data_IF_380221012792
#
_entry.id   IF_380221012792
#
_cell.length_a   1.000
_cell.length_b   1.000
_cell.length_c   1.000
_cell.angle_alpha   90.00
_cell.angle_beta   90.00
_cell.angle_gamma   90.00
#
_symmetry.space_group_name_H-M   'P 1'
#
loop_
_entity.id
_entity.type
_entity.pdbx_description
1 polymer ?
#
# COMPACT_ATOMS: atom_id res chain seq x y z
N UNK A 1 -23.53 16.26 -4.73
CA UNK A 1 -22.28 17.36 -4.35
C UNK A 1 -21.35 16.72 -5.26
N UNK A 2 -20.31 17.96 -5.75
CA UNK A 2 -19.33 17.91 -6.00
C UNK A 2 -18.44 16.67 -5.00
N UNK A 3 -17.82 15.93 -5.94
CA UNK A 3 -17.05 15.10 -4.85
C UNK A 3 -15.54 15.52 -4.79
N UNK A 4 -15.12 15.86 -5.57
CA UNK A 4 -13.45 16.61 -5.74
C UNK A 4 -14.05 18.20 -5.56
N UNK A 5 -12.61 18.76 -5.39
CA UNK A 5 -12.45 20.84 -5.89
C UNK A 5 -11.57 21.29 -6.63
N UNK A 6 -11.16 20.11 -7.37
CA UNK A 6 -10.24 20.60 -8.46
C UNK A 6 -9.83 19.39 -9.72
N UNK A 7 -9.60 19.68 -10.43
CA UNK A 7 -9.16 19.39 -11.96
C UNK A 7 -8.01 18.99 -12.29
N UNK A 8 -7.71 17.96 -13.32
CA UNK A 8 -6.14 17.75 -13.92
C UNK A 8 -5.50 19.01 -14.36
N UNK A 9 -6.39 19.89 -14.95
CA UNK A 9 -5.90 21.03 -16.06
C UNK A 9 -4.90 22.19 -14.55
N UNK A 10 -5.81 22.19 -13.21
CA UNK A 10 -5.55 23.16 -12.10
C UNK A 10 -4.20 22.59 -11.57
N UNK A 11 -4.45 20.89 -11.51
CA UNK A 11 -3.26 20.64 -10.95
C UNK A 11 -1.80 20.55 -12.27
N UNK A 12 -2.05 20.15 -12.71
CA UNK A 12 -1.26 20.79 -14.05
C UNK A 12 -0.56 21.83 -14.25
N UNK A 13 -1.45 22.78 -13.93
CA UNK A 13 -0.71 24.43 -13.96
C UNK A 13 -0.05 24.56 -12.69
N UNK A 14 -1.01 24.76 -11.56
CA UNK A 14 -0.30 24.53 -9.76
C UNK A 14 1.39 24.11 -9.73
N UNK A 15 1.31 22.68 -10.40
CA UNK A 15 2.51 22.08 -9.99
C UNK A 15 3.73 22.24 -11.20
N UNK A 16 3.25 23.03 -11.92
CA UNK A 16 3.87 23.59 -13.17
C UNK A 16 4.02 24.87 -12.83
N UNK A 17 3.56 25.69 -12.29
CA UNK A 17 4.15 26.67 -11.63
C UNK A 17 5.35 27.18 -10.23
N UNK A 18 4.75 26.20 -9.40
CA UNK A 18 6.09 25.99 -8.48
C UNK A 18 6.78 24.99 -8.90
N UNK A 19 7.13 24.47 -9.87
CA UNK A 19 8.29 23.48 -10.38
C UNK A 19 9.33 24.80 -11.38
N UNK A 20 8.49 25.84 -11.57
CA UNK A 20 9.09 26.86 -12.19
C UNK A 20 9.74 28.14 -11.06
N UNK A 21 9.13 28.18 -10.38
CA UNK A 21 9.89 28.75 -9.12
C UNK A 21 10.88 28.20 -8.64
N UNK A 22 10.97 26.48 -8.55
CA UNK A 22 12.09 26.05 -7.76
C UNK A 22 13.40 25.81 -8.92
N UNK A 23 12.83 26.33 -10.10
CA UNK A 23 14.38 26.19 -11.19
C UNK A 23 14.62 27.11 -11.56
N UNK A 24 13.66 28.64 -11.19
CA UNK A 24 14.28 30.26 -10.86
C UNK A 24 15.09 30.00 -9.71
N UNK A 25 15.02 29.68 -8.90
CA UNK A 25 15.57 30.02 -7.35
C UNK A 25 17.16 28.82 -7.98
N UNK A 26 16.60 27.52 -7.89
CA UNK A 26 17.76 26.40 -7.77
C UNK A 26 18.78 26.38 -9.15
N UNK A 27 18.12 26.80 -10.30
CA UNK A 27 18.89 26.56 -11.21
C UNK A 27 19.48 28.15 -12.23
N UNK A 28 20.02 28.24 -12.60
CA UNK A 28 20.37 29.60 -13.63
C UNK A 28 19.28 30.22 -14.17
N UNK A 29 19.23 31.32 -14.14
CA UNK A 29 18.26 32.07 -15.48
C UNK A 29 18.32 31.83 -16.38
N UNK A 30 19.55 31.28 -17.35
CA UNK A 30 19.90 30.78 -18.46
C UNK A 30 19.12 29.48 -18.49
N UNK A 31 18.96 28.91 -17.42
CA UNK A 31 18.54 27.54 -17.75
C UNK A 31 17.36 27.59 -17.91
N UNK A 32 16.76 28.30 -16.73
CA UNK A 32 14.86 28.61 -16.67
C UNK A 32 14.61 28.92 -18.04
N UNK A 33 15.02 29.85 -18.51
CA UNK A 33 14.33 30.34 -19.86
C UNK A 33 14.84 29.76 -21.02
N UNK A 34 15.98 28.47 -21.52
CA UNK A 34 15.99 27.35 -21.65
C UNK A 34 14.98 26.44 -21.95
N UNK A 35 14.38 26.58 -20.41
CA UNK A 35 13.43 24.83 -20.48
C UNK A 35 11.86 25.90 -20.86
N UNK A 36 11.75 26.46 -20.34
CA UNK A 36 10.71 27.78 -20.82
C UNK A 36 10.11 27.86 -22.47
N UNK A 37 11.65 28.08 -23.26
CA UNK A 37 11.42 28.02 -24.75
C UNK A 37 11.25 26.77 -25.15
N UNK A 38 11.81 25.70 -24.98
CA UNK A 38 11.47 24.04 -25.44
C UNK A 38 10.41 24.06 -24.78
N UNK A 39 9.97 23.97 -23.57
CA UNK A 39 8.30 24.09 -23.34
C UNK A 39 7.45 24.55 -24.23
N UNK A 40 7.47 25.62 -24.60
CA UNK A 40 6.46 26.40 -25.34
C UNK A 40 6.92 25.93 -26.93
N UNK A 41 7.37 25.53 -27.58
CA UNK A 41 8.33 25.00 -28.94
C UNK A 41 7.65 23.72 -28.63
N UNK A 42 7.83 22.94 -27.88
CA UNK A 42 7.12 21.51 -28.07
C UNK A 42 5.90 21.63 -28.07
N UNK A 43 4.85 22.83 -27.12
CA UNK A 43 3.57 22.59 -26.86
C UNK A 43 2.94 23.32 -28.27
N UNK A 44 3.25 24.40 -29.30
CA UNK A 44 3.85 25.30 -30.31
C UNK A 44 3.27 24.00 -31.53
N UNK A 45 4.62 23.32 -31.47
CA UNK A 45 4.29 22.25 -32.74
C UNK A 45 3.48 21.28 -32.66
N UNK A 46 3.44 20.77 -31.39
CA UNK A 46 2.07 19.98 -31.38
C UNK A 46 0.25 20.49 -31.87
N UNK A 47 0.42 21.41 -31.51
CA UNK A 47 -0.59 22.47 -32.03
C UNK A 47 -0.93 22.51 -33.37
N UNK A 48 0.49 22.37 -33.92
CA UNK A 48 0.50 22.38 -35.59
C UNK A 48 0.73 24.05 -35.51
N UNK A 49 1.30 24.87 -34.61
CA UNK A 49 1.04 26.31 -34.59
C UNK A 49 2.91 26.87 -35.24
N UNK A 50 4.18 25.88 -35.03
CA UNK A 50 4.78 25.95 -34.98
C UNK A 50 6.02 25.43 -36.04
N UNK A 51 6.73 25.70 -36.45
CA UNK A 51 7.82 25.10 -37.49
C UNK A 51 8.37 23.57 -36.91
N UNK A 52 8.14 22.54 -37.84
CA UNK A 52 9.01 21.49 -37.37
C UNK A 52 10.57 21.71 -37.70
N UNK A 53 10.73 21.84 -36.31
CA UNK A 53 12.38 21.63 -35.87
C UNK A 53 12.68 22.39 -34.81
N UNK A 54 11.98 23.50 -33.99
CA UNK A 54 12.67 24.36 -33.28
C UNK A 54 13.44 24.17 -31.84
N UNK A 55 12.71 22.48 -31.39
CA UNK A 55 13.15 21.91 -30.32
C UNK A 55 14.62 21.14 -30.06
N UNK A 56 15.32 20.83 -31.67
CA UNK A 56 16.16 19.74 -31.55
C UNK A 56 17.35 21.20 -31.82
N UNK A 57 17.04 22.36 -32.59
CA UNK A 57 18.12 23.94 -32.57
C UNK A 57 18.37 24.72 -31.33
N UNK A 58 16.91 24.31 -30.09
CA UNK A 58 16.70 24.84 -29.12
C UNK A 58 17.81 24.11 -28.00
N UNK A 59 18.51 22.80 -28.39
CA UNK A 59 19.00 21.73 -27.55
C UNK A 59 20.88 21.91 -28.51
N UNK A 60 20.70 22.17 -29.08
CA UNK A 60 22.24 21.92 -29.72
C UNK A 60 22.67 23.03 -28.99
N UNK A 61 24.46 23.33 -29.16
CA UNK A 61 24.70 24.41 -28.54
C UNK A 61 24.81 24.16 -26.92
N UNK A 62 24.14 24.13 -26.25
CA UNK A 62 23.74 23.94 -24.65
C UNK A 62 25.04 23.56 -24.22
N UNK A 63 25.52 24.16 -23.18
CA UNK A 63 26.71 23.95 -22.14
C UNK A 63 26.26 22.19 -21.50
N UNK A 64 26.94 21.52 -21.19
CA UNK A 64 26.62 20.12 -20.40
C UNK A 64 25.88 20.70 -19.23
N UNK A 65 25.91 21.57 -18.67
CA UNK A 65 25.46 22.05 -16.95
C UNK A 65 24.15 22.06 -17.44
N UNK A 66 23.82 23.15 -18.39
CA UNK A 66 22.31 23.66 -18.97
C UNK A 66 21.44 22.15 -19.71
N UNK A 67 22.38 21.15 -20.39
CA UNK A 67 21.84 20.23 -20.97
C UNK A 67 21.22 19.57 -19.68
N UNK A 68 22.05 19.12 -18.70
CA UNK A 68 21.58 18.60 -17.54
C UNK A 68 20.54 19.14 -16.35
N UNK A 69 20.43 20.29 -16.50
CA UNK A 69 19.48 21.41 -15.83
C UNK A 69 17.78 20.89 -16.75
N UNK A 70 18.16 21.00 -18.31
CA UNK A 70 16.75 20.66 -18.85
C UNK A 70 16.76 19.02 -18.97
N UNK A 71 17.02 18.20 -19.23
CA UNK A 71 16.83 17.26 -19.13
C UNK A 71 16.33 16.56 -17.25
N UNK A 72 16.65 17.36 -15.96
CA UNK A 72 16.21 17.32 -14.97
C UNK A 72 14.84 18.08 -15.18
N UNK A 73 14.73 18.66 -15.23
CA UNK A 73 13.35 20.07 -15.46
C UNK A 73 12.18 18.84 -16.35
N UNK A 74 12.05 18.91 -17.77
CA UNK A 74 11.55 17.86 -18.31
C UNK A 74 10.84 16.17 -17.62
N UNK A 75 12.37 15.95 -16.96
CA UNK A 75 12.06 14.89 -16.22
C UNK A 75 10.55 14.92 -14.90
N UNK A 76 11.19 15.68 -14.28
CA UNK A 76 10.36 16.15 -13.06
C UNK A 76 9.31 16.82 -13.54
N UNK A 77 9.36 17.43 -14.57
CA UNK A 77 7.48 17.61 -15.51
C UNK A 77 6.55 16.32 -15.44
N UNK A 78 7.10 16.16 -15.99
CA UNK A 78 6.56 14.27 -16.80
C UNK A 78 6.17 13.98 -15.22
N UNK A 79 7.19 13.75 -14.60
CA UNK A 79 6.93 12.84 -12.84
C UNK A 79 5.24 13.72 -12.14
N UNK A 80 5.49 15.29 -12.21
CA UNK A 80 4.52 15.46 -11.97
C UNK A 80 3.17 15.64 -12.45
N UNK A 81 3.06 15.71 -13.38
CA UNK A 81 1.77 15.72 -14.78
C UNK A 81 1.41 14.32 -14.32
N UNK A 82 2.18 13.33 -14.57
CA UNK A 82 1.94 11.57 -14.28
C UNK A 82 0.68 11.76 -12.85
N UNK A 83 1.43 12.12 -11.69
CA UNK A 83 0.82 12.33 -10.38
C UNK A 83 -0.59 13.40 -10.60
N UNK A 84 -0.63 14.14 -11.37
CA UNK A 84 -1.82 15.26 -11.66
C UNK A 84 -2.92 14.42 -12.24
N UNK A 85 -2.40 13.26 -13.12
CA UNK A 85 -3.49 12.55 -14.72
C UNK A 85 -3.97 11.01 -13.40
N UNK A 86 -2.83 10.78 -12.67
CA UNK A 86 -3.08 9.30 -11.62
C UNK A 86 -4.57 9.94 -10.71
N UNK A 87 -4.24 11.60 -10.22
CA UNK A 87 -5.42 11.79 -9.45
C UNK A 87 -6.33 12.08 -10.21
N UNK A 88 -6.64 12.51 -11.28
CA UNK A 88 -7.85 12.50 -12.54
C UNK A 88 -7.87 11.22 -12.53
N UNK A 89 -7.67 10.04 -13.12
CA UNK A 89 -8.14 8.83 -12.93
C UNK A 89 -9.30 8.19 -11.32
N UNK A 90 -8.63 8.74 -9.99
CA UNK A 90 -8.77 8.00 -8.42
C UNK A 90 -10.24 9.25 -9.02
N UNK A 91 -10.16 10.14 -9.39
CA UNK A 91 -11.40 11.19 -9.48
C UNK A 91 -12.75 10.55 -10.29
N UNK A 92 -12.13 9.87 -11.39
CA UNK A 92 -13.28 9.94 -12.50
C UNK A 92 -13.96 8.00 -12.15
N UNK A 93 -13.11 7.36 -11.51
CA UNK A 93 -13.23 6.03 -10.54
C UNK A 93 -14.37 6.11 -9.90
N UNK A 94 -14.08 7.63 -8.44
CA UNK A 94 -14.89 7.59 -7.32
C UNK A 94 -16.09 8.62 -7.77
N UNK A 95 -16.33 9.08 -8.99
CA UNK A 95 -17.64 9.84 -9.91
C UNK A 95 -18.47 8.62 -10.38
N UNK A 96 -17.51 7.45 -10.90
CA UNK A 96 -18.27 6.39 -11.45
C UNK A 96 -18.65 5.46 -10.20
N UNK A 97 -18.30 5.25 -9.77
CA UNK A 97 -19.03 4.45 -7.89
C UNK A 97 -20.08 5.37 -7.38
N UNK A 98 -19.47 6.54 -7.12
CA UNK A 98 -20.88 7.44 -6.83
C UNK A 98 -22.05 7.03 -7.28
N UNK A 99 -22.13 7.21 -9.05
CA UNK A 99 -22.87 7.39 -9.89
C UNK A 99 -23.58 5.61 -10.29
N UNK A 100 -22.68 4.94 -9.78
CA UNK A 100 -23.52 3.24 -9.80
C UNK A 100 -23.05 2.82 -11.41
N UNK A 101 -22.06 3.50 -11.73
CA UNK A 101 -21.63 3.37 -13.35
C UNK A 101 -20.34 2.31 -13.28
N UNK A 102 -19.24 2.34 -12.72
CA UNK A 102 -18.28 1.81 -12.77
C UNK A 102 -18.43 0.27 -12.94
N UNK A 103 -18.16 -0.10 -14.06
CA UNK A 103 -18.87 -1.32 -14.93
C UNK A 103 -17.62 -2.87 -14.62
N UNK A 104 -16.37 -2.43 -14.27
CA UNK A 104 -15.66 -3.48 -13.97
C UNK A 104 -15.36 -3.65 -11.85
N UNK A 105 -16.45 -3.33 -11.15
CA UNK A 105 -16.39 -2.92 -10.19
C UNK A 105 -16.72 -4.63 -9.73
N UNK A 106 -16.57 -4.72 -8.13
CA UNK A 106 -17.28 -5.81 -7.57
C UNK A 106 -18.15 -6.04 -7.45
N UNK A 107 -19.31 -4.89 -7.15
CA UNK A 107 -20.52 -5.06 -7.00
C UNK A 107 -21.53 -5.55 -8.86
N UNK A 108 -21.02 -4.84 -9.49
CA UNK A 108 -20.76 -5.11 -10.98
C UNK A 108 -20.50 -6.53 -11.42
N UNK A 109 -19.63 -7.53 -10.58
CA UNK A 109 -19.28 -8.74 -10.89
C UNK A 109 -20.30 -9.47 -10.36
N UNK A 110 -21.23 -8.98 -8.79
CA UNK A 110 -21.87 -9.87 -7.99
C UNK A 110 -23.05 -9.48 -9.19
N UNK A 111 -23.25 -8.65 -9.11
CA UNK A 111 -24.37 -8.38 -10.04
C UNK A 111 -24.82 -8.83 -11.64
N UNK A 112 -23.69 -9.21 -12.33
CA UNK A 112 -23.25 -9.99 -13.33
C UNK A 112 -23.70 -11.70 -12.99
N UNK A 113 -23.39 -12.13 -12.00
CA UNK A 113 -23.66 -13.12 -11.60
C UNK A 113 -24.97 -13.78 -11.14
N UNK A 114 -25.76 -12.56 -10.41
CA UNK A 114 -27.19 -12.10 -9.78
C UNK A 114 -28.02 -12.30 -11.57
N UNK A 115 -27.66 -11.67 -12.55
CA UNK A 115 -28.57 -11.23 -13.94
C UNK A 115 -28.49 -13.05 -14.77
N UNK A 116 -27.75 -13.50 -14.40
CA UNK A 116 -27.19 -14.96 -14.86
C UNK A 116 -27.61 -16.27 -14.51
N UNK A 117 -28.56 -15.86 -12.73
CA UNK A 117 -29.25 -16.57 -12.13
C UNK A 117 -28.89 -17.67 -11.50
N UNK A 118 -27.55 -17.16 -11.26
CA UNK A 118 -26.29 -18.34 -10.82
C UNK A 118 -27.19 -18.14 -8.94
N UNK A 119 -27.18 -19.71 -8.03
CA UNK A 119 -27.45 -20.37 -7.29
C UNK A 119 -25.93 -20.16 -6.16
N UNK A 120 -26.05 -20.28 -5.15
CA UNK A 120 -25.48 -19.96 -4.08
C UNK A 120 -24.40 -20.71 -3.70
N UNK A 121 -24.59 -22.51 -4.81
CA UNK A 121 -23.53 -23.31 -4.53
C UNK A 121 -22.28 -23.18 -5.84
N UNK A 122 -23.21 -22.72 -7.29
CA UNK A 122 -22.64 -22.43 -8.16
C UNK A 122 -21.34 -21.00 -7.57
N UNK A 123 -22.00 -19.77 -7.15
CA UNK A 123 -21.03 -18.94 -6.64
C UNK A 123 -19.85 -18.78 -5.40
N UNK A 124 -20.31 -20.28 -5.16
CA UNK A 124 -19.43 -20.67 -3.89
C UNK A 124 -18.16 -21.65 -4.49
N UNK A 125 -18.45 -22.47 -5.45
CA UNK A 125 -17.64 -23.28 -6.48
C UNK A 125 -16.84 -22.27 -7.63
N UNK A 126 -17.20 -21.08 -7.90
CA UNK A 126 -16.57 -20.07 -8.68
C UNK A 126 -15.98 -19.16 -7.67
N UNK A 127 -15.66 -18.68 -6.66
CA UNK A 127 -14.91 -18.47 -5.44
C UNK A 127 -13.82 -19.00 -4.89
N UNK A 128 -14.00 -20.50 -4.98
CA UNK A 128 -13.39 -21.38 -4.62
C UNK A 128 -12.25 -22.02 -5.65
N UNK A 129 -12.65 -21.85 -6.62
CA UNK A 129 -11.93 -21.67 -8.09
C UNK A 129 -10.70 -20.60 -8.29
N UNK A 130 -11.14 -19.30 -7.59
CA UNK A 130 -10.19 -18.66 -8.26
C UNK A 130 -9.19 -18.21 -7.65
N UNK A 131 -7.98 -18.17 -8.30
CA UNK A 131 -6.72 -17.87 -7.15
C UNK A 131 -6.33 -17.03 -7.89
N UNK A 132 -5.87 -15.15 -7.59
CA UNK A 132 -5.46 -14.25 -8.57
C UNK A 132 -4.55 -14.18 -7.88
N UNK A 133 -2.79 -14.14 -8.68
CA UNK A 133 -1.29 -14.74 -8.49
C UNK A 133 -0.43 -13.48 -8.79
N UNK A 134 -0.66 -12.22 -8.57
CA UNK A 134 0.34 -11.20 -9.03
C UNK A 134 1.48 -11.55 -9.03
N UNK A 135 2.71 -11.64 -9.50
CA UNK A 135 3.90 -11.87 -9.61
C UNK A 135 4.80 -10.69 -9.56
N UNK A 136 5.24 -10.44 -8.35
CA UNK A 136 6.14 -8.96 -8.51
C UNK A 136 7.88 -9.30 -9.34
N UNK A 137 8.15 -8.89 -10.41
CA UNK A 137 9.17 -9.11 -10.98
C UNK A 137 10.05 -7.80 -10.52
N UNK A 138 11.75 -7.92 -10.59
CA UNK A 138 12.59 -6.50 -10.70
C UNK A 138 12.18 -5.68 -12.04
N UNK A 139 11.87 -4.61 -12.10
CA UNK A 139 12.06 -3.75 -13.55
C UNK A 139 13.57 -3.99 -13.47
N UNK A 140 13.58 -4.42 -14.80
CA UNK A 140 15.52 -3.93 -15.02
C UNK A 140 15.48 -2.49 -15.49
N UNK A 141 15.06 -1.36 -16.12
CA UNK A 141 15.04 -0.22 -16.36
C UNK A 141 14.91 0.60 -14.91
N UNK A 142 14.53 0.29 -13.80
CA UNK A 142 13.76 1.47 -12.80
C UNK A 142 14.70 1.98 -12.08
N UNK A 143 15.31 3.04 -12.94
CA UNK A 143 16.27 3.99 -12.98
C UNK A 143 16.44 5.16 -11.27
N UNK A 144 14.87 5.30 -10.79
CA UNK A 144 14.04 6.12 -9.61
C UNK A 144 14.63 5.22 -8.80
N UNK A 145 15.41 6.46 -7.98
CA UNK A 145 15.68 6.09 -6.46
C UNK A 145 14.27 5.88 -5.47
N UNK A 146 14.11 4.82 -4.26
CA UNK A 146 13.37 4.41 -3.16
C UNK A 146 13.17 6.58 -2.84
N UNK A 147 14.04 7.36 -2.43
CA UNK A 147 13.72 8.42 -1.73
C UNK A 147 12.84 9.72 -3.04
N UNK A 148 13.23 9.13 -4.33
CA UNK A 148 12.22 9.77 -5.65
C UNK A 148 10.91 9.57 -5.78
N UNK A 149 10.80 8.32 -5.24
CA UNK A 149 9.43 7.44 -5.39
C UNK A 149 8.53 8.20 -3.65
N UNK A 150 9.38 8.74 -2.72
CA UNK A 150 8.76 8.73 -1.78
C UNK A 150 8.57 9.93 -1.53
N UNK A 151 9.33 11.02 -1.92
CA UNK A 151 8.97 12.32 -2.53
C UNK A 151 7.81 12.50 -3.64
N UNK A 152 7.75 12.16 -4.51
CA UNK A 152 6.54 12.27 -5.60
C UNK A 152 5.47 11.32 -4.82
N UNK A 153 5.23 10.39 -3.50
CA UNK A 153 4.14 10.44 -3.11
C UNK A 153 3.84 11.62 -2.10
N UNK A 154 4.63 12.00 -1.55
CA UNK A 154 4.07 13.03 -0.60
C UNK A 154 3.55 14.27 -1.51
N UNK A 155 3.89 14.42 -2.51
CA UNK A 155 3.49 15.66 -3.38
C UNK A 155 2.18 15.30 -3.77
N UNK A 156 1.66 13.87 -4.33
CA UNK A 156 0.20 13.42 -4.27
C UNK A 156 -0.67 13.24 -3.21
N UNK A 157 -0.28 13.10 -1.87
CA UNK A 157 -0.58 13.41 -0.50
C UNK A 157 -1.13 14.79 0.10
N UNK A 158 -0.33 15.77 -0.35
CA UNK A 158 -0.33 17.05 -0.84
C UNK A 158 -1.72 17.50 -1.63
N UNK A 159 -1.40 17.01 -3.43
CA UNK A 159 -2.77 17.00 -4.32
C UNK A 159 -4.07 16.79 -3.76
N UNK A 160 -3.89 14.90 -2.97
CA UNK A 160 -5.43 14.62 -2.26
C UNK A 160 -5.78 15.36 -1.36
N UNK A 161 -4.90 15.72 -0.60
CA UNK A 161 -5.39 17.19 0.62
C UNK A 161 -5.88 18.67 -0.65
N UNK A 162 -5.50 19.17 -1.21
CA UNK A 162 -6.13 20.32 -1.34
C UNK A 162 -7.56 19.98 -2.26
N UNK A 163 -7.39 18.54 -3.36
CA UNK A 163 -8.48 18.20 -4.09
C UNK A 163 -9.72 17.70 -2.63
N UNK A 164 -9.42 17.40 -1.77
CA UNK A 164 -10.62 16.24 -1.12
C UNK A 164 -11.13 16.90 0.00
N UNK A 165 -10.04 18.10 0.64
CA UNK A 165 -10.24 19.06 1.82
C UNK A 165 -10.68 19.95 1.72
N UNK A 166 -11.87 20.88 2.26
CA UNK A 166 -12.29 22.13 2.58
C UNK A 166 -11.27 22.71 3.79
N UNK A 167 -10.46 23.65 3.02
CA UNK A 167 -9.06 24.34 3.46
C UNK A 167 -9.58 26.13 3.91
N UNK A 168 -9.39 26.37 5.13
CA UNK A 168 -8.74 27.56 5.33
C UNK A 168 -7.81 28.55 4.19
N UNK A 169 -7.54 29.66 3.95
CA UNK A 169 -6.69 30.22 3.23
C UNK A 169 -5.16 29.97 4.40
N UNK A 170 -5.04 30.18 5.43
CA UNK A 170 -3.61 29.44 6.08
C UNK A 170 -3.07 28.03 5.94
N UNK A 171 -4.60 27.42 5.95
CA UNK A 171 -4.00 26.11 5.60
C UNK A 171 -3.58 25.48 4.22
N UNK A 172 -4.61 26.11 3.02
CA UNK A 172 -3.82 25.96 1.84
C UNK A 172 -2.58 26.57 1.89
N UNK A 173 -2.09 27.50 2.12
CA UNK A 173 -0.88 28.45 2.31
C UNK A 173 0.61 27.38 2.62
N UNK A 174 -0.17 26.81 4.07
CA UNK A 174 0.89 25.61 4.56
C UNK A 174 0.92 24.61 3.51
N UNK A 175 0.29 23.80 3.21
CA UNK A 175 0.17 22.94 2.03
C UNK A 175 1.16 23.35 0.79
N UNK A 176 0.93 24.30 0.26
CA UNK A 176 1.63 25.37 -0.90
C UNK A 176 3.04 25.24 -0.19
N UNK A 177 3.58 25.97 0.35
CA UNK A 177 4.31 25.77 1.17
C UNK A 177 5.31 24.43 1.35
N UNK A 178 4.68 22.98 2.05
CA UNK A 178 5.19 21.94 2.14
C UNK A 178 5.06 21.39 0.16
N UNK A 179 4.43 21.72 -0.64
CA UNK A 179 4.64 21.00 -1.76
C UNK A 179 5.65 21.43 -2.60
N UNK A 180 6.03 23.18 -2.94
CA UNK A 180 7.18 23.54 -2.89
C UNK A 180 8.76 23.24 -2.15
N UNK A 181 8.76 23.06 -1.01
CA UNK A 181 9.15 21.92 0.10
C UNK A 181 9.98 20.52 -0.56
N UNK A 182 8.60 20.09 -1.02
CA UNK A 182 8.80 18.92 -1.64
C UNK A 182 9.65 19.06 -3.13
N UNK A 183 9.44 19.69 -3.73
CA UNK A 183 9.32 19.95 -5.27
C UNK A 183 11.34 20.74 -5.19
N UNK A 184 11.63 21.48 -4.36
CA UNK A 184 12.89 21.65 -4.46
C UNK A 184 13.74 20.34 -3.71
N UNK A 185 13.06 19.80 -2.47
CA UNK A 185 14.07 18.43 -2.14
C UNK A 185 13.93 17.58 -3.16
N UNK A 186 12.98 17.68 -4.12
CA UNK A 186 13.06 16.36 -5.58
C UNK A 186 13.80 17.18 -6.49
N UNK A 187 13.92 18.35 -6.56
CA UNK A 187 15.40 18.52 -7.68
C UNK A 187 16.62 18.76 -7.07
N UNK A 188 16.82 19.10 -5.75
CA UNK A 188 18.60 18.56 -5.33
C UNK A 188 18.81 16.97 -4.66
N UNK A 189 17.75 16.52 -5.58
CA UNK A 189 17.74 14.95 -5.21
C UNK A 189 18.37 14.20 -6.43
N UNK A 190 19.74 13.68 -6.57
CA UNK A 190 19.82 13.56 -7.53
C UNK A 190 18.53 11.73 -8.27
N UNK A 191 18.60 12.34 -9.38
CA UNK A 191 17.31 10.86 -9.77
C UNK A 191 17.31 9.93 -10.47
N UNK A 192 18.67 9.85 -11.28
CA UNK A 192 19.36 9.01 -11.69
C UNK A 192 20.34 8.42 -10.57
N UNK A 193 20.45 6.79 -10.50
CA UNK A 193 21.95 5.79 -9.48
C UNK A 193 23.03 6.25 -10.75
N UNK A 194 23.87 6.64 -9.69
CA UNK A 194 25.40 6.44 -10.91
C UNK A 194 25.94 4.95 -10.95
N UNK A 195 25.04 3.91 -10.09
CA UNK A 195 25.47 2.71 -10.29
C UNK A 195 24.27 1.77 -10.62
N UNK A 196 24.64 0.33 -11.45
CA UNK A 196 23.16 -0.36 -11.59
C UNK A 196 22.86 -0.90 -10.00
N UNK A 197 21.31 -1.28 -10.04
CA UNK A 197 20.84 -1.66 -9.03
C UNK A 197 21.20 -2.56 -8.44
N UNK A 198 21.63 -2.84 -7.01
CA UNK A 198 21.90 -4.41 -6.44
C UNK A 198 20.71 -5.37 -6.40
N UNK A 199 20.60 -6.61 -6.13
CA UNK A 199 19.30 -7.45 -5.94
C UNK A 199 18.85 -6.74 -4.64
N UNK A 200 19.64 -6.55 -3.91
CA UNK A 200 19.11 -6.36 -2.15
C UNK A 200 18.21 -4.88 -2.26
N UNK A 201 18.39 -3.90 -3.50
CA UNK A 201 17.89 -2.66 -4.11
C UNK A 201 16.16 -3.09 -4.60
N UNK A 202 16.42 -3.75 -5.98
CA UNK A 202 15.28 -4.63 -6.80
C UNK A 202 14.47 -5.04 -5.55
N UNK A 203 14.67 -6.16 -4.32
CA UNK A 203 13.81 -6.65 -3.34
C UNK A 203 13.21 -5.36 -2.20
N UNK A 204 14.22 -4.34 -2.10
CA UNK A 204 13.49 -2.99 -1.45
C UNK A 204 12.58 -2.60 -2.13
N UNK A 205 12.40 -2.35 -3.73
CA UNK A 205 11.61 -2.01 -4.33
C UNK A 205 10.50 -2.36 -4.40
N UNK A 206 10.27 -3.63 -4.28
CA UNK A 206 9.13 -4.42 -4.38
C UNK A 206 8.38 -4.26 -2.95
N UNK A 207 9.12 -4.63 -1.95
CA UNK A 207 8.62 -4.78 -0.57
C UNK A 207 8.15 -3.40 -0.04
N UNK A 208 8.61 -2.43 -0.77
CA UNK A 208 8.15 -0.65 -0.49
C UNK A 208 6.17 -0.90 -0.84
N UNK A 209 5.92 -1.60 -2.31
CA UNK A 209 4.57 -1.86 -2.51
C UNK A 209 4.03 -2.86 -1.38
N UNK A 210 4.55 -3.70 -1.19
CA UNK A 210 3.80 -4.31 0.06
C UNK A 210 3.44 -3.89 1.27
N UNK A 211 4.62 -2.98 1.78
CA UNK A 211 4.67 -2.04 3.19
C UNK A 211 3.76 -0.93 2.76
N UNK A 212 3.55 -0.69 2.10
CA UNK A 212 3.06 1.12 1.75
C UNK A 212 1.26 0.77 1.18
N UNK A 213 1.40 -0.16 0.01
CA UNK A 213 -0.40 -0.37 -0.79
C UNK A 213 -0.75 -1.63 -0.25
N UNK A 214 0.15 -2.70 -0.70
CA UNK A 214 -1.01 -4.10 -0.56
C UNK A 214 -1.91 -4.39 0.84
N UNK A 215 -0.45 -4.16 1.99
CA UNK A 215 -1.22 -4.60 3.31
C UNK A 215 -2.37 -4.00 3.33
N UNK A 216 -2.64 -3.08 3.09
CA UNK A 216 -4.25 -1.80 3.32
C UNK A 216 -5.12 -2.68 2.20
N UNK A 217 -4.87 -2.49 1.01
CA UNK A 217 -5.51 -2.18 0.01
C UNK A 217 -6.39 -4.23 -0.06
N UNK A 218 -5.49 -4.93 0.16
CA UNK A 218 -6.28 -6.52 0.25
C UNK A 218 -7.19 -6.56 1.23
N UNK A 219 -7.40 -5.68 2.41
CA UNK A 219 -8.03 -5.86 3.55
C UNK A 219 -9.40 -4.86 3.18
N UNK A 220 -9.20 -4.25 2.25
CA UNK A 220 -10.69 -3.30 1.77
C UNK A 220 -11.12 -3.78 0.47
N UNK A 221 -10.65 -4.80 -0.26
CA UNK A 221 -10.67 -5.35 -1.30
C UNK A 221 -12.01 -6.58 -0.99
N UNK A 222 -11.36 -7.05 0.02
CA UNK A 222 -12.39 -8.04 0.47
C UNK A 222 -13.37 -7.98 1.72
N UNK A 223 -13.34 -6.73 1.76
CA UNK A 223 -14.51 -6.39 3.03
C UNK A 223 -15.70 -5.74 2.41
N UNK A 224 -14.83 -5.50 0.64
CA UNK A 224 -15.90 -4.84 -0.13
C UNK A 224 -16.69 -5.99 -0.51
N UNK A 225 -15.89 -7.20 -0.74
CA UNK A 225 -16.33 -8.39 -1.75
C UNK A 225 -17.34 -8.83 -0.48
N UNK A 226 -16.94 -9.08 0.64
CA UNK A 226 -17.60 -9.95 1.33
C UNK A 226 -19.08 -9.31 1.25
N UNK A 227 -19.05 -7.91 1.62
CA UNK A 227 -20.45 -7.16 2.06
C UNK A 227 -21.40 -7.02 0.79
N UNK A 228 -20.44 -7.28 -0.46
CA UNK A 228 -21.43 -7.11 -1.84
C UNK A 228 -21.94 -8.73 -1.86
N UNK A 229 -21.64 -9.15 -1.68
CA UNK A 229 -21.61 -11.14 -1.29
C UNK A 229 -22.54 -11.25 -0.48
N UNK A 230 -23.03 -10.84 0.81
CA UNK A 230 -23.35 -10.99 1.88
C UNK A 230 -24.68 -10.25 1.84
N UNK A 231 -24.79 -9.43 1.08
CA UNK A 231 -25.96 -8.83 0.34
C UNK A 231 -27.11 -9.87 -0.36
N UNK A 232 -26.52 -10.27 -1.56
CA UNK A 232 -27.03 -10.87 -2.67
C UNK A 232 -27.30 -12.58 -2.15
N UNK A 233 -26.08 -13.24 -1.58
CA UNK A 233 -25.56 -14.47 -1.42
C UNK A 233 -25.53 -14.62 0.17
N UNK A 234 -26.25 -14.53 1.41
CA UNK A 234 -25.72 -14.79 2.56
C UNK A 234 -24.93 -15.66 3.17
N UNK A 235 -25.09 -17.04 2.49
CA UNK A 235 -24.67 -18.43 2.64
C UNK A 235 -23.09 -18.45 2.17
N UNK A 236 -23.07 -17.90 0.93
CA UNK A 236 -21.30 -17.85 0.45
C UNK A 236 -20.26 -17.31 1.64
N UNK A 237 -19.35 -17.86 1.37
CA UNK A 237 -18.23 -17.68 2.12
C UNK A 237 -16.70 -17.21 1.42
N UNK A 238 -16.56 -15.98 1.72
CA UNK A 238 -15.09 -15.69 0.79
C UNK A 238 -13.95 -16.53 1.32
N UNK A 239 -13.23 -17.46 0.17
CA UNK A 239 -12.00 -17.87 0.08
C UNK A 239 -10.85 -16.82 0.58
N UNK A 240 -9.44 -17.50 0.14
CA UNK A 240 -8.59 -16.46 -0.20
C UNK A 240 -8.61 -16.83 -1.61
N UNK A 241 -8.61 -15.63 -2.36
CA UNK A 241 -8.79 -15.20 -3.62
C UNK A 241 -7.36 -14.65 -4.23
N UNK A 242 -6.86 -14.09 -3.10
CA UNK A 242 -5.35 -13.39 -3.20
C UNK A 242 -3.94 -13.80 -3.05
N UNK A 243 -3.08 -14.03 -3.29
CA UNK A 243 -1.48 -14.21 -3.43
C UNK A 243 -0.45 -13.72 -4.05
N UNK A 244 0.32 -12.85 -3.16
CA UNK A 244 1.13 -12.20 -3.64
C UNK A 244 2.87 -12.91 -4.51
N UNK A 245 3.39 -12.97 -4.96
CA UNK A 245 5.15 -13.61 -5.33
C UNK A 245 5.95 -12.14 -5.49
N UNK A 246 6.69 -13.18 -4.97
CA UNK A 246 8.08 -12.09 -5.69
C UNK A 246 9.08 -12.67 -6.16
N UNK A 247 9.60 -12.56 -7.66
CA UNK A 247 10.94 -12.90 -7.83
C UNK A 247 12.08 -11.74 -7.89
N UNK A 248 12.17 -10.75 -7.02
CA UNK A 248 13.42 -10.12 -6.14
C UNK A 248 13.67 -10.54 -5.18
N UNK A 249 15.36 -10.59 -5.59
CA UNK A 249 16.19 -11.76 -4.09
C UNK A 249 16.03 -13.05 -4.44
N UNK A 250 15.60 -13.63 -5.42
CA UNK A 250 15.25 -14.95 -5.87
C UNK A 250 15.36 -15.63 -7.03
N UNK A 251 15.24 -14.47 -7.69
CA UNK A 251 15.51 -15.13 -9.51
C UNK A 251 16.79 -15.15 -10.01
N UNK A 252 17.31 -16.30 -9.93
CA UNK A 252 18.86 -16.58 -10.36
C UNK A 252 19.35 -16.50 -12.05
N UNK A 253 17.90 -16.71 -12.90
CA UNK A 253 18.20 -16.69 -14.41
C UNK A 253 19.33 -15.56 -14.80
N UNK A 254 20.38 -15.94 -15.29
CA UNK A 254 21.56 -14.75 -15.97
C UNK A 254 21.72 -14.35 -15.13
N UNK A 255 21.78 -13.89 -14.04
CA UNK A 255 22.02 -13.17 -12.97
C UNK A 255 22.80 -14.09 -11.57
N UNK A 256 24.31 -13.53 -12.06
CA UNK A 256 25.26 -14.47 -10.65
C UNK A 256 25.18 -13.41 -9.46
N UNK A 257 24.47 -12.56 -9.32
CA UNK A 257 24.79 -11.55 -8.39
C UNK A 257 23.60 -11.83 -7.56
N UNK A 258 22.85 -12.98 -7.53
CA UNK A 258 21.61 -13.58 -7.16
C UNK A 258 21.94 -15.00 -5.91
N UNK A 259 22.39 -14.69 -5.29
CA UNK A 259 23.37 -15.85 -4.14
C UNK A 259 22.42 -16.23 -3.19
N UNK A 260 22.37 -17.10 -2.37
CA UNK A 260 21.48 -18.22 -1.40
C UNK A 260 21.81 -16.79 0.09
N UNK A 261 22.54 -16.45 0.06
CA UNK A 261 22.61 -15.45 1.14
C UNK A 261 21.83 -14.25 0.85
N UNK A 262 21.89 -13.44 -0.20
CA UNK A 262 21.08 -12.67 -0.81
C UNK A 262 19.07 -13.11 -1.01
N UNK A 263 18.99 -14.42 -1.12
CA UNK A 263 17.69 -14.53 -0.46
C UNK A 263 16.81 -15.07 0.57
N UNK A 264 18.11 -15.43 1.11
CA UNK A 264 17.97 -15.76 3.00
C UNK A 264 17.46 -14.07 3.45
N UNK A 265 18.64 -13.15 2.73
CA UNK A 265 18.49 -11.99 3.24
C UNK A 265 17.12 -11.23 3.24
N UNK A 266 16.49 -11.59 1.99
CA UNK A 266 15.52 -10.81 1.30
C UNK A 266 14.21 -11.23 2.11
N UNK A 267 14.00 -12.75 2.35
CA UNK A 267 13.44 -13.52 3.08
C UNK A 267 13.08 -12.84 4.44
N UNK A 268 14.24 -12.87 5.17
CA UNK A 268 14.42 -12.61 6.60
C UNK A 268 13.74 -11.20 6.41
N UNK A 269 14.07 -10.11 5.52
CA UNK A 269 13.31 -8.79 5.50
C UNK A 269 12.07 -8.55 5.28
N UNK A 270 11.86 -9.40 4.27
CA UNK A 270 10.26 -9.78 4.02
C UNK A 270 9.12 -9.69 5.73
N UNK A 271 9.82 -11.36 6.06
CA UNK A 271 9.55 -11.48 7.36
C UNK A 271 9.39 -10.50 8.81
N UNK A 272 10.42 -9.93 8.75
CA UNK A 272 10.40 -8.54 9.95
C UNK A 272 9.39 -7.27 9.54
N UNK A 273 9.26 -7.16 8.01
CA UNK A 273 8.29 -6.56 7.48
C UNK A 273 6.90 -6.41 7.87
N UNK A 274 6.19 -7.77 7.62
CA UNK A 274 4.84 -8.30 7.78
C UNK A 274 4.55 -7.99 9.26
N UNK A 275 5.37 -8.88 10.08
CA UNK A 275 5.81 -8.50 11.40
C UNK A 275 5.49 -7.44 11.98
N UNK A 276 6.25 -6.26 12.06
CA UNK A 276 6.13 -4.90 12.19
C UNK A 276 4.84 -4.44 11.88
N UNK A 277 4.24 -4.87 10.40
CA UNK A 277 2.62 -4.46 10.18
C UNK A 277 1.75 -4.78 11.23
N UNK A 278 1.59 -6.16 11.78
CA UNK A 278 0.82 -6.99 12.38
C UNK A 278 1.12 -6.37 13.93
N UNK A 279 2.27 -6.08 14.27
CA UNK A 279 2.49 -5.54 15.10
C UNK A 279 1.91 -3.99 15.62
N UNK A 280 2.07 -3.07 14.38
CA UNK A 280 1.31 -1.79 14.52
C UNK A 280 0.12 -2.12 14.38
N UNK A 281 -0.83 -3.19 14.35
CA UNK A 281 -1.95 -3.20 14.08
C UNK A 281 -2.88 -3.73 15.53
N UNK A 282 -1.78 -4.53 15.31
CA UNK A 282 -2.63 -5.32 17.09
C UNK A 282 -2.56 -4.23 18.35
N UNK A 283 -1.25 -2.77 17.93
CA UNK A 283 -1.25 -2.05 18.71
C UNK A 283 -2.12 -0.63 18.16
N UNK A 284 -2.56 -0.56 17.34
CA UNK A 284 -3.66 0.25 17.11
C UNK A 284 -5.21 -0.15 17.46
N UNK A 285 -5.33 -1.58 17.38
CA UNK A 285 -6.30 -2.58 17.96
C UNK A 285 -6.21 -2.38 19.73
N UNK A 286 -5.09 -2.07 20.60
CA UNK A 286 -5.04 -1.98 21.61
C UNK A 286 -6.22 -0.41 22.14
N UNK A 287 -5.33 0.44 21.54
CA UNK A 287 -6.04 1.57 21.53
C UNK A 287 -8.24 1.65 21.83
N UNK A 288 -8.50 0.58 20.48
CA UNK A 288 -9.56 0.39 20.72
C UNK A 288 -10.59 -0.77 21.63
N UNK A 289 -10.42 -1.39 21.87
CA UNK A 289 -10.61 -2.56 22.30
C UNK A 289 -10.33 -2.60 24.36
N UNK A 290 -10.79 -1.46 24.99
CA UNK A 290 -10.66 -1.05 25.73
C UNK A 290 -12.09 -1.18 27.03
N UNK A 291 -12.98 -2.55 26.50
CA UNK A 291 -13.96 -2.82 27.11
C UNK A 291 -13.59 -3.50 28.21
N UNK A 292 -14.60 -2.78 29.67
CA UNK A 292 -14.56 -3.62 30.59
C UNK A 292 -15.07 -5.24 30.75
N UNK A 293 -14.23 -6.30 30.81
CA UNK A 293 -14.30 -6.98 30.56
C UNK A 293 -14.89 -8.12 31.82
N UNK A 294 -15.14 -7.28 33.09
CA UNK A 294 -15.29 -7.49 34.25
C UNK A 294 -17.03 -7.94 33.79
N UNK A 295 -17.52 -6.57 33.68
CA UNK A 295 -19.04 -6.34 33.06
C UNK A 295 -19.65 -6.79 32.44
N UNK A 296 -18.92 -6.92 31.36
CA UNK A 296 -19.17 -7.92 29.53
C UNK A 296 -19.09 -9.41 29.98
N UNK A 297 -18.60 -9.89 30.89
CA UNK A 297 -18.72 -11.40 30.78
C UNK A 297 -18.23 -11.67 29.17
N UNK A 298 -16.50 -11.76 29.24
CA UNK A 298 -16.44 -12.22 28.31
C UNK A 298 -16.15 -14.01 27.56
N UNK A 299 -16.76 -14.58 28.68
CA UNK A 299 -16.95 -16.18 28.34
C UNK A 299 -15.46 -17.05 28.40
N UNK A 300 -15.35 -18.30 28.52
CA UNK A 300 -14.82 -19.64 29.17
C UNK A 300 -13.36 -19.04 28.10
N UNK A 301 -13.59 -18.95 26.65
CA UNK A 301 -12.32 -19.31 25.40
C UNK A 301 -11.62 -17.86 25.91
N UNK A 302 -11.88 -16.87 26.31
CA UNK A 302 -11.05 -15.68 26.07
C UNK A 302 -10.18 -15.76 27.33
N UNK A 303 -10.92 -16.17 28.65
CA UNK A 303 -10.03 -16.80 29.96
C UNK A 303 -9.27 -17.66 29.80
N UNK A 304 -9.12 -18.89 29.07
CA UNK A 304 -8.52 -19.92 29.10
C UNK A 304 -7.35 -19.56 27.82
N UNK A 305 -7.59 -18.83 26.93
CA UNK A 305 -6.52 -18.40 26.12
C UNK A 305 -5.32 -16.92 26.76
N UNK A 306 -5.82 -16.42 27.53
CA UNK A 306 -5.39 -15.59 28.85
C UNK A 306 -4.47 -16.22 29.50
N UNK A 307 -4.87 -17.44 30.59
CA UNK A 307 -4.44 -18.25 31.14
C UNK A 307 -3.25 -19.38 30.36
N UNK A 308 -3.56 -19.52 29.35
CA UNK A 308 -2.43 -20.08 28.29
C UNK A 308 -1.38 -19.37 28.07
N UNK A 309 -1.70 -18.08 27.38
CA UNK A 309 -0.58 -16.95 27.20
C UNK A 309 0.10 -16.73 28.43
N UNK A 310 -0.60 -16.61 29.94
CA UNK A 310 -0.07 -16.78 30.95
C UNK A 310 1.60 -17.93 31.48
N UNK A 311 0.90 -18.47 30.94
CA UNK A 311 1.91 -20.06 31.26
C UNK A 311 3.47 -19.92 30.47
N UNK A 312 2.84 -19.54 29.22
CA UNK A 312 3.97 -19.11 28.36
C UNK A 312 4.69 -18.16 28.45
N UNK A 313 4.10 -17.16 28.83
CA UNK A 313 4.94 -15.54 28.88
C UNK A 313 4.24 -15.15 30.16
N UNK A 314 4.71 -15.61 31.34
CA UNK A 314 4.78 -15.15 32.89
C UNK A 314 5.13 -13.76 32.65
N UNK A 315 6.25 -13.10 33.00
CA UNK A 315 6.74 -11.85 33.41
C UNK A 315 5.66 -10.52 32.63
N UNK A 316 4.77 -11.26 31.19
CA UNK A 316 4.28 -9.66 30.20
C UNK A 316 2.85 -10.10 30.70
N UNK A 317 2.62 -11.46 31.49
CA UNK A 317 1.38 -11.30 31.38
C UNK A 317 0.85 -11.07 33.17
N UNK A 318 2.28 -10.36 34.08
CA UNK A 318 1.73 -9.74 35.26
C UNK A 318 1.78 -8.44 34.51
N UNK A 319 2.81 -8.02 34.07
CA UNK A 319 2.81 -6.61 34.05
C UNK A 319 1.62 -5.92 32.75
N UNK A 320 0.67 -7.52 32.34
CA UNK A 320 -0.55 -7.27 31.15
C UNK A 320 -1.62 -6.52 32.26
N UNK A 321 -1.58 -7.71 33.73
CA UNK A 321 -2.33 -7.95 34.50
C UNK A 321 -2.36 -6.16 35.23
N UNK A 322 -1.68 -5.76 35.54
CA UNK A 322 -1.48 -4.92 36.42
C UNK A 322 -1.49 -3.52 35.89
N UNK A 323 -1.44 -3.32 34.15
CA UNK A 323 -1.52 -2.44 33.65
C UNK A 323 -2.57 -1.88 32.69
N UNK A 324 -3.56 -3.12 32.44
CA UNK A 324 -5.03 -3.21 32.34
C UNK A 324 -5.80 -4.53 33.14
N UNK A 325 -5.89 -3.60 34.06
CA UNK A 325 -7.13 -4.51 35.42
C UNK A 325 -8.52 -4.05 34.47
N UNK A 326 -9.15 -5.60 34.75
CA UNK A 326 -10.15 -5.75 34.20
C UNK A 326 -9.76 -5.78 32.29
N UNK A 327 -9.11 -5.21 31.91
CA UNK A 327 -9.59 -4.79 30.40
C UNK A 327 -8.65 -6.20 29.24
N UNK A 328 -9.24 -7.17 29.37
CA UNK A 328 -8.66 -8.80 29.10
C UNK A 328 -8.66 -8.42 27.75
N UNK A 329 -9.10 -7.85 26.95
CA UNK A 329 -8.93 -7.36 25.12
C UNK A 329 -7.79 -6.71 25.36
N UNK A 330 -7.77 -5.92 26.18
CA UNK A 330 -6.13 -5.02 26.28
C UNK A 330 -4.47 -6.06 26.43
N UNK A 331 -4.86 -6.30 27.90
CA UNK A 331 -4.21 -7.50 28.16
C UNK A 331 -3.57 -8.83 27.05
N UNK A 332 -4.91 -9.42 26.41
CA UNK A 332 -4.50 -9.99 25.46
C UNK A 332 -4.08 -9.84 24.01
N UNK A 333 -4.34 -8.56 23.21
CA UNK A 333 -3.67 -7.95 22.53
C UNK A 333 -2.08 -7.73 22.87
N UNK A 334 -1.59 -7.30 24.08
CA UNK A 334 -0.32 -7.13 24.41
C UNK A 334 0.58 -8.96 24.76
N UNK A 335 -0.17 -9.58 24.87
CA UNK A 335 0.60 -10.68 24.99
C UNK A 335 0.25 -11.18 23.29
N UNK A 336 -0.63 -11.34 22.34
CA UNK A 336 -0.02 -11.28 20.87
C UNK A 336 0.96 -10.35 20.47
N UNK A 337 1.48 -9.28 20.61
CA UNK A 337 2.14 -8.46 20.55
C UNK A 337 3.39 -8.92 20.98
N UNK A 338 3.63 -9.44 21.86
CA UNK A 338 4.69 -9.90 22.83
C UNK A 338 5.06 -11.51 21.38
N UNK A 339 3.92 -12.04 21.26
CA UNK A 339 4.26 -13.71 20.52
C UNK A 339 4.88 -13.37 19.32
N UNK A 340 4.29 -12.14 18.93
CA UNK A 340 5.09 -11.84 17.56
C UNK A 340 6.29 -11.52 17.40
N UNK A 341 7.09 -10.61 18.40
CA UNK A 341 8.01 -10.10 18.67
C UNK A 341 8.92 -11.10 19.01
N UNK A 342 8.74 -12.54 19.32
CA UNK A 342 9.48 -13.75 19.18
C UNK A 342 9.55 -14.70 18.36
N UNK A 343 8.67 -14.21 17.28
CA UNK A 343 8.66 -15.00 16.33
C UNK A 343 10.28 -14.58 15.69
N UNK A 344 10.98 -15.81 15.41
CA UNK A 344 12.15 -16.02 14.45
C UNK A 344 12.90 -15.66 15.21
N UNK A 345 12.59 -15.21 16.77
CA UNK A 345 13.98 -14.92 17.66
C UNK A 345 14.27 -16.26 18.46
N UNK A 346 15.08 -15.86 19.33
CA UNK A 346 15.74 -16.95 20.12
C UNK A 346 14.95 -17.53 21.71
N UNK A 347 14.06 -16.80 21.80
CA UNK A 347 12.78 -16.19 23.58
C UNK A 347 11.59 -17.38 22.84
N UNK A 348 11.34 -18.40 23.26
CA UNK A 348 10.35 -19.41 23.20
C UNK A 348 9.05 -19.20 23.18
N UNK A 349 7.55 -19.57 22.65
CA UNK A 349 6.96 -18.51 22.99
C UNK A 349 6.04 -17.33 21.58
N UNK A 350 6.82 -17.67 21.03
CA UNK A 350 6.17 -17.37 19.75
C UNK A 350 5.33 -17.89 18.97
N UNK A 351 4.31 -16.94 18.05
CA UNK A 351 3.75 -18.17 17.41
C UNK A 351 4.84 -18.99 16.61
N UNK A 352 3.24 -20.21 16.48
CA UNK A 352 4.09 -20.97 15.16
C UNK A 352 4.18 -21.46 14.08
N UNK A 353 2.87 -20.41 13.82
CA UNK A 353 2.63 -20.38 12.24
C UNK A 353 1.39 -19.41 12.62
N UNK A 354 0.88 -18.97 11.46
CA UNK A 354 -0.03 -17.50 11.00
C UNK A 354 -1.55 -17.76 11.29
N UNK A 355 -1.82 -19.61 11.70
CA UNK A 355 -2.91 -19.98 12.30
C UNK A 355 -3.71 -19.64 13.52
N UNK A 356 -2.29 -19.63 14.13
CA UNK A 356 -1.95 -19.47 15.85
C UNK A 356 -2.67 -18.19 15.65
N UNK A 357 -2.20 -16.69 14.89
CA UNK A 357 -2.91 -15.27 14.98
C UNK A 357 -4.01 -15.26 14.55
N UNK A 358 -4.28 -15.77 13.72
CA UNK A 358 -5.70 -15.93 13.01
C UNK A 358 -6.87 -16.07 14.61
N UNK A 359 -6.44 -17.60 14.83
CA UNK A 359 -6.88 -17.97 15.57
C UNK A 359 -7.74 -16.78 17.15
N UNK A 360 -6.29 -16.72 17.75
CA UNK A 360 -6.44 -15.43 18.35
C UNK A 360 -7.49 -14.14 18.07
N UNK A 361 -7.15 -13.55 16.79
CA UNK A 361 -8.27 -12.48 16.27
C UNK A 361 -9.57 -12.74 15.98
N UNK A 362 -9.94 -14.41 15.62
CA UNK A 362 -11.09 -14.84 15.72
C UNK A 362 -11.76 -14.62 16.92
N UNK A 363 -10.88 -15.12 17.86
CA UNK A 363 -11.69 -15.36 19.51
C UNK A 363 -12.02 -13.98 19.95
N UNK A 364 -11.29 -12.71 19.56
CA UNK A 364 -11.26 -11.56 20.16
C UNK A 364 -12.90 -11.24 19.01
N UNK A 365 -13.36 -11.38 17.54
CA UNK A 365 -14.10 -10.98 16.79
C UNK A 365 -15.38 -11.88 17.85
N UNK A 366 -15.37 -13.20 18.44
CA UNK A 366 -16.44 -14.37 18.95
C UNK A 366 -16.73 -13.60 19.88
N UNK A 367 -15.63 -12.91 20.83
CA UNK A 367 -16.11 -12.33 22.34
C UNK A 367 -16.90 -11.04 22.06
N UNK A 368 -16.69 -10.57 20.90
CA UNK A 368 -17.13 -8.95 21.19
C UNK A 368 -18.12 -9.01 20.57
N UNK A 369 -18.83 -10.22 19.23
CA UNK A 369 -20.00 -10.41 18.96
C UNK A 369 -21.15 -10.62 20.02
N UNK A 370 -20.44 -12.06 20.75
CA UNK A 370 -20.89 -12.45 21.68
C UNK A 370 -22.13 -11.54 22.97
N UNK A 371 -20.62 -10.47 23.21
CA UNK A 371 -20.92 -9.14 24.40
C UNK A 371 -21.83 -8.04 23.16
N UNK A 372 -22.42 -7.88 22.29
CA UNK A 372 -22.92 -7.28 21.35
C UNK A 372 -22.30 -5.75 20.77
N UNK A 373 -20.84 -6.29 20.78
CA UNK A 373 -20.14 -5.18 20.24
C UNK A 373 -19.46 -5.26 18.67
N UNK A 374 -20.29 -6.10 17.84
CA UNK A 374 -20.31 -6.65 16.38
C UNK A 374 -19.75 -5.71 15.69
N UNK A 375 -20.02 -5.12 15.86
CA UNK A 375 -19.85 -3.51 14.94
C UNK A 375 -18.38 -3.12 15.59
N UNK A 376 -17.75 -3.40 16.42
CA UNK A 376 -16.73 -2.73 16.88
C UNK A 376 -15.58 -4.05 16.25
N UNK A 377 -16.23 -5.48 16.24
CA UNK A 377 -15.17 -6.37 15.46
C UNK A 377 -15.15 -6.29 13.93
N UNK A 378 -16.28 -6.09 12.99
CA UNK A 378 -16.73 -5.62 12.30
C UNK A 378 -15.82 -4.66 11.92
N UNK A 379 -16.25 -3.81 12.25
CA UNK A 379 -14.89 -2.23 11.95
C UNK A 379 -13.17 -2.43 12.08
N UNK A 380 -12.99 -2.76 13.09
CA UNK A 380 -11.86 -2.45 13.59
C UNK A 380 -11.46 -3.68 13.72
N UNK A 381 -11.45 -5.33 13.42
CA UNK A 381 -10.67 -6.34 13.99
C UNK A 381 -10.39 -7.18 12.55
N UNK A 382 -12.16 -7.07 11.70
CA UNK A 382 -12.14 -7.72 10.93
C UNK A 382 -10.53 -7.51 9.40
N UNK A 383 -11.23 -5.63 9.66
CA UNK A 383 -9.62 -5.04 9.23
C UNK A 383 -8.56 -4.99 8.86
N UNK A 384 -8.18 -5.97 10.58
CA UNK A 384 -6.61 -6.38 11.18
C UNK A 384 -6.15 -7.60 10.79
N UNK A 385 -7.03 -8.32 10.67
CA UNK A 385 -7.05 -9.75 10.00
C UNK A 385 -6.33 -10.08 8.54
N UNK A 386 -5.96 -11.41 8.28
CA UNK A 386 -6.15 -11.83 7.31
C UNK A 386 -7.31 -12.03 6.36
N UNK A 387 -7.45 -11.88 5.36
CA UNK A 387 -8.68 -11.42 4.86
C UNK A 387 -9.46 -13.13 4.78
N UNK A 388 -10.91 -13.15 4.25
CA UNK A 388 -11.57 -14.17 3.90
C UNK A 388 -12.19 -14.81 5.42
N UNK A 389 -13.82 -15.27 5.22
CA UNK A 389 -14.04 -16.39 6.08
C UNK A 389 -13.77 -17.82 6.70
N UNK A 390 -12.89 -18.08 5.36
CA UNK A 390 -12.21 -19.75 5.66
C UNK A 390 -11.23 -18.87 5.74
N UNK A 391 -10.09 -19.10 7.16
CA UNK A 391 -8.84 -18.70 7.44
C UNK A 391 -7.64 -19.46 7.59
N UNK A 392 -8.02 -20.48 6.97
CA UNK A 392 -7.17 -22.04 7.07
C UNK A 392 -6.04 -21.48 6.08
N UNK A 393 -5.92 -20.74 5.11
CA UNK A 393 -5.16 -20.24 4.25
C UNK A 393 -4.76 -18.79 4.42
N UNK A 394 -4.02 -18.31 5.17
CA UNK A 394 -4.10 -16.77 5.01
C UNK A 394 -2.79 -16.33 3.98
N UNK A 395 -3.19 -15.49 3.50
CA UNK A 395 -2.56 -14.96 2.04
C UNK A 395 -1.25 -14.37 2.18
N UNK A 396 -0.53 -14.16 3.45
CA UNK A 396 0.85 -13.76 4.15
C UNK A 396 1.38 -15.01 3.89
N UNK A 397 1.07 -16.28 4.37
CA UNK A 397 1.45 -17.85 4.82
C UNK A 397 2.21 -17.96 3.68
N UNK A 398 2.41 -17.92 2.89
CA UNK A 398 2.89 -19.22 1.30
C UNK A 398 3.66 -18.06 0.25
N UNK A 399 4.65 -17.26 0.92
CA UNK A 399 6.03 -17.05 -0.20
C UNK A 399 6.82 -17.90 -0.36
N UNK A 400 6.42 -18.99 -1.65
CA UNK A 400 7.39 -19.88 -1.69
C UNK A 400 8.28 -19.13 -2.96
N UNK A 401 9.38 -19.36 -2.57
CA UNK A 401 10.38 -19.23 -3.99
C UNK A 401 10.48 -20.32 -5.30
N UNK A 402 8.87 -19.63 -6.38
CA UNK A 402 9.34 -20.49 -7.44
C UNK A 402 10.37 -20.64 -7.99
N UNK A 403 10.74 -22.12 -7.98
CA UNK A 403 11.95 -22.48 -8.59
C UNK A 403 11.42 -23.26 -9.84
N UNK A 404 12.15 -23.09 -10.97
CA UNK A 404 11.22 -23.49 -12.21
C UNK A 404 12.58 -24.56 -12.28
N UNK A 405 12.30 -26.04 -13.28
CA UNK A 405 13.77 -26.25 -14.15
C UNK A 405 13.76 -27.93 -13.09
N UNK A 406 12.83 -28.72 -13.05
CA UNK A 406 13.29 -30.22 -13.20
C UNK A 406 13.66 -30.59 -14.64
N UNK A 407 14.68 -31.28 -14.91
CA UNK A 407 14.88 -31.50 -16.22
C UNK A 407 14.25 -32.87 -16.71
N UNK A 408 13.76 -32.35 -17.43
CA UNK A 408 12.91 -33.81 -18.48
C UNK A 408 14.44 -34.32 -18.82
N UNK A 409 14.53 -35.63 -18.42
CA UNK A 409 15.50 -36.52 -19.41
C UNK A 409 14.33 -37.81 -19.87
#
# INVERSE_FOLDING_TARGET
MALHGRDVETDVHDLGAALGDVLAEQASPAAFDTVERVRTDAIAHRRGDGPAGPVGDSLDGLDPATREAVARAFTTYFELVNLAEERERVRAIRERAEGGTLADSVAAAVEGLAAVDADAGTVQRVLDDVLVQPTFTAHPTEARRKTVKAKLRAVAGHLETLDERRLTDGERDRIDRALEAELTSLWQTPQIRDRRPTVDDEARNVQWYLENVLFDVVGDVYDELERVLDEEYPSVTVPKLFEFRSWAGSDRDGNPHVTPDVTARTLARQRRVVLERYRTELKRLSGVLSQDTEELGTGERLAASLAADAERLPAVAADAAERYPDEGYRAKLRLMRERLDRVGGVRAGGYGGPEELVADLELLVESLRANGAGVVADVHVRAAGPPGRDRSASPLASWTSGTTGEPHS
#
